data_IF_211047704575
#
_entry.id   IF_211047704575
#
_cell.length_a   1.000
_cell.length_b   1.000
_cell.length_c   1.000
_cell.angle_alpha   90.00
_cell.angle_beta   90.00
_cell.angle_gamma   90.00
#
_symmetry.space_group_name_H-M   'P 1'
#
loop_
_entity.id
_entity.type
_entity.pdbx_description
1 polymer ?
#
# COMPACT_ATOMS: atom_id res chain seq x y z
N UNK A 1 -8.67 -20.67 0.75
CA UNK A 1 -9.26 -19.79 1.75
C UNK A 1 -8.64 -18.73 1.88
N UNK A 2 -7.21 -18.20 1.50
CA UNK A 2 -6.75 -16.54 1.17
C UNK A 2 -7.16 -16.02 0.26
N UNK A 3 -7.87 -16.86 -0.88
CA UNK A 3 -8.41 -15.89 -1.88
C UNK A 3 -9.40 -14.87 -1.52
N UNK A 4 -10.30 -15.72 -0.36
CA UNK A 4 -11.85 -15.14 -0.19
C UNK A 4 -11.61 -13.65 0.07
N UNK A 5 -12.50 -12.75 -0.72
CA UNK A 5 -12.24 -11.70 0.14
C UNK A 5 -12.45 -11.06 1.43
N UNK A 6 -13.34 -11.45 2.49
CA UNK A 6 -13.68 -11.81 3.38
C UNK A 6 -12.55 -12.42 4.23
N UNK A 7 -11.99 -13.31 4.23
CA UNK A 7 -10.70 -13.94 4.72
C UNK A 7 -9.18 -12.84 4.48
N UNK A 8 -9.45 -12.52 3.51
CA UNK A 8 -8.62 -10.78 3.18
C UNK A 8 -8.66 -9.87 4.34
N UNK A 9 -9.86 -9.33 4.06
CA UNK A 9 -10.49 -8.34 5.19
C UNK A 9 -9.95 -8.97 7.00
N UNK A 10 -10.36 -10.36 6.98
CA UNK A 10 -9.95 -10.28 8.46
C UNK A 10 -8.27 -11.06 8.58
N UNK A 11 -7.28 -11.04 7.66
CA UNK A 11 -5.91 -11.21 7.84
C UNK A 11 -5.42 -9.59 7.81
N UNK A 12 -6.27 -8.69 7.51
CA UNK A 12 -5.92 -7.09 7.41
C UNK A 12 -5.98 -6.49 8.69
N UNK A 13 -7.17 -6.82 9.41
CA UNK A 13 -7.63 -6.64 10.84
C UNK A 13 -6.57 -6.94 11.63
N UNK A 14 -6.52 -8.65 11.31
CA UNK A 14 -4.90 -9.15 12.43
C UNK A 14 -3.55 -8.31 12.09
N UNK A 15 -3.06 -7.96 10.75
CA UNK A 15 -2.33 -7.78 11.11
C UNK A 15 -1.96 -5.99 11.36
N UNK A 16 -3.19 -5.15 11.54
CA UNK A 16 -3.37 -4.35 11.88
C UNK A 16 -3.42 -3.89 13.38
N UNK A 17 -4.20 -5.36 14.02
CA UNK A 17 -4.32 -5.34 15.31
C UNK A 17 -2.82 -5.87 16.14
N UNK A 18 -2.17 -6.73 15.36
CA UNK A 18 -0.75 -7.01 15.70
C UNK A 18 0.44 -6.16 15.73
N UNK A 19 0.33 -5.05 14.50
CA UNK A 19 1.23 -3.89 14.39
C UNK A 19 0.76 -2.82 15.61
N UNK A 20 -0.59 -2.47 15.69
CA UNK A 20 -0.96 -1.67 16.98
C UNK A 20 -0.65 -2.01 18.71
N UNK A 21 -0.39 -3.55 18.76
CA UNK A 21 0.12 -4.06 19.82
C UNK A 21 1.62 -3.82 19.83
N UNK A 22 2.50 -4.21 18.81
CA UNK A 22 3.98 -4.03 18.94
C UNK A 22 4.73 -2.92 19.15
N UNK A 23 3.43 -1.61 18.34
CA UNK A 23 3.75 -0.71 18.36
C UNK A 23 3.72 0.15 20.05
N UNK A 24 2.85 -0.44 20.72
CA UNK A 24 2.60 -0.22 22.25
C UNK A 24 4.03 -0.35 23.05
N UNK A 25 4.15 -1.55 22.35
CA UNK A 25 5.40 -2.55 23.41
C UNK A 25 6.87 -2.56 23.09
N UNK A 26 7.00 -2.16 21.52
CA UNK A 26 8.44 -2.10 21.23
C UNK A 26 8.97 -0.79 20.41
N UNK A 27 8.04 -0.10 19.82
CA UNK A 27 8.31 1.24 18.90
C UNK A 27 8.73 2.23 19.43
N UNK A 28 8.72 2.50 20.85
CA UNK A 28 8.36 3.82 21.31
C UNK A 28 9.65 5.07 20.91
N UNK A 29 10.98 4.25 20.85
CA UNK A 29 12.33 5.43 20.35
C UNK A 29 12.38 5.25 19.04
N UNK A 30 12.52 4.03 18.34
CA UNK A 30 13.57 3.55 16.77
C UNK A 30 12.55 4.08 16.03
N UNK A 31 11.32 3.59 15.65
CA UNK A 31 10.34 4.23 14.83
C UNK A 31 9.11 5.45 14.27
N UNK A 32 10.10 6.24 15.19
CA UNK A 32 9.18 7.82 14.97
C UNK A 32 8.52 7.92 13.23
N UNK A 33 9.05 7.98 12.08
CA UNK A 33 9.12 8.36 11.02
C UNK A 33 7.99 7.09 10.37
N UNK A 34 8.52 5.61 10.43
CA UNK A 34 7.54 4.67 9.67
C UNK A 34 6.20 4.66 10.47
N UNK A 35 5.55 4.67 9.38
CA UNK A 35 3.69 4.75 9.83
C UNK A 35 3.47 3.60 9.51
N UNK A 36 2.25 2.86 10.43
CA UNK A 36 1.93 1.46 10.22
C UNK A 36 1.55 1.51 8.65
N UNK A 37 0.88 2.75 8.31
CA UNK A 37 0.51 2.12 6.49
C UNK A 37 1.85 1.47 5.86
N UNK A 38 3.06 1.66 6.18
CA UNK A 38 4.34 1.43 5.72
C UNK A 38 4.57 0.08 5.31
N UNK A 39 4.07 -0.58 6.77
CA UNK A 39 3.79 -2.00 6.68
C UNK A 39 2.78 -2.70 6.07
N UNK A 40 1.65 -2.08 6.51
CA UNK A 40 0.53 -2.56 6.05
C UNK A 40 0.75 -2.44 4.38
N UNK A 41 1.09 -2.38 3.38
CA UNK A 41 1.24 -2.04 2.22
C UNK A 41 1.49 -3.00 1.56
N UNK A 42 2.62 -3.83 2.03
CA UNK A 42 2.92 -4.92 1.58
C UNK A 42 1.76 -5.84 1.63
N UNK A 43 1.19 -6.13 3.01
CA UNK A 43 -0.17 -6.76 3.13
C UNK A 43 -1.25 -6.41 2.20
N UNK A 44 -1.35 -4.89 1.60
CA UNK A 44 -2.40 -4.85 0.67
C UNK A 44 -1.87 -5.11 -0.52
N UNK A 45 -0.34 -4.96 -0.71
CA UNK A 45 -0.14 -5.61 -2.64
C UNK A 45 -0.48 -7.13 -2.59
N UNK A 46 -0.29 -7.86 -1.55
CA UNK A 46 -1.01 -9.34 -1.70
C UNK A 46 -2.17 -9.71 -1.94
N UNK A 47 -3.02 -8.52 -0.90
CA UNK A 47 -4.53 -8.41 -1.12
C UNK A 47 -5.04 -8.04 -2.71
N UNK A 48 -4.34 -6.61 -2.95
CA UNK A 48 -4.57 -6.40 -4.21
C UNK A 48 -4.56 -7.32 -5.43
N UNK A 49 -3.26 -8.57 -5.53
CA UNK A 49 -2.93 -9.61 -6.15
C UNK A 49 -4.07 -10.55 -6.32
N UNK A 50 -4.68 -10.71 -5.27
CA UNK A 50 -5.58 -12.37 -5.39
C UNK A 50 -6.87 -11.35 -5.76
N UNK A 51 -7.13 -9.59 -5.37
CA UNK A 51 -8.97 -9.10 -5.70
C UNK A 51 -8.94 -9.25 -6.71
N UNK A 52 -7.48 -8.46 -7.78
CA UNK A 52 -7.54 -8.04 -9.22
C UNK A 52 -7.65 -9.15 -10.05
N UNK A 53 -6.95 -10.15 -9.72
CA UNK A 53 -7.08 -11.81 -10.26
C UNK A 53 -8.68 -12.11 -10.51
N UNK A 54 -9.14 -12.05 -9.10
CA UNK A 54 -10.31 -12.79 -9.08
C UNK A 54 -11.95 -11.44 -9.71
N UNK A 55 -11.78 -10.43 -9.85
CA UNK A 55 -12.53 -9.18 -10.63
C UNK A 55 -12.11 -9.35 -11.82
N UNK A 56 -10.62 -9.02 -12.75
CA UNK A 56 -10.66 -8.56 -13.76
C UNK A 56 -9.62 -9.89 -14.57
N UNK A 57 -10.08 -10.97 -13.74
CA UNK A 57 -8.97 -12.28 -14.36
C UNK A 57 -7.64 -12.02 -14.59
N UNK A 58 -6.79 -10.76 -13.85
CA UNK A 58 -5.31 -10.19 -14.44
C UNK A 58 -5.02 -9.51 -13.44
N UNK A 59 -3.51 -9.50 -12.89
CA UNK A 59 -3.11 -8.71 -11.86
C UNK A 59 -3.21 -7.18 -12.27
N UNK A 60 -3.17 -6.11 -11.40
CA UNK A 60 -3.30 -4.58 -11.61
C UNK A 60 -1.37 -4.64 -11.00
N UNK A 61 -1.00 -5.35 -9.87
CA UNK A 61 0.47 -5.05 -9.52
C UNK A 61 1.05 -4.28 -10.60
N UNK A 62 1.65 -5.33 -11.60
CA UNK A 62 2.58 -4.21 -12.77
C UNK A 62 2.36 -2.51 -13.00
N UNK A 63 0.87 -2.59 -13.10
CA UNK A 63 1.05 -1.25 -13.60
C UNK A 63 0.94 -0.46 -12.40
N UNK A 64 0.29 -0.77 -11.17
CA UNK A 64 0.81 0.06 -10.01
C UNK A 64 2.15 0.33 -9.78
N UNK A 65 3.09 -0.28 -10.00
CA UNK A 65 4.47 -0.67 -9.62
C UNK A 65 5.16 0.82 -11.16
N UNK A 66 4.75 0.18 -12.22
CA UNK A 66 4.38 0.83 -13.33
C UNK A 66 4.10 2.88 -12.89
N UNK A 67 2.67 2.88 -12.93
CA UNK A 67 2.67 3.85 -11.72
C UNK A 67 3.06 4.99 -10.79
N UNK A 68 3.53 3.77 -9.95
CA UNK A 68 4.81 4.05 -8.97
C UNK A 68 6.06 4.64 -9.30
N UNK A 69 6.95 4.18 -10.19
CA UNK A 69 7.91 3.97 -11.11
C UNK A 69 7.92 5.71 -11.65
N UNK A 70 7.10 5.65 -12.29
CA UNK A 70 6.44 7.44 -13.36
C UNK A 70 7.02 8.52 -12.46
N UNK A 71 5.68 7.98 -11.16
CA UNK A 71 6.36 8.86 -10.04
C UNK A 71 7.16 9.17 -9.40
N UNK A 72 7.91 8.53 -9.17
CA UNK A 72 9.77 8.48 -8.65
C UNK A 72 10.03 9.58 -9.63
N UNK A 73 10.29 8.67 -10.89
CA UNK A 73 10.71 9.57 -11.95
C UNK A 73 10.47 11.02 -11.68
N UNK A 74 9.35 11.36 -11.34
CA UNK A 74 8.68 12.99 -11.78
C UNK A 74 9.58 13.41 -10.23
N UNK A 75 9.33 12.81 -9.38
CA UNK A 75 10.12 13.31 -7.95
C UNK A 75 11.52 13.68 -7.65
N UNK A 76 11.91 12.58 -8.68
CA UNK A 76 13.33 12.86 -8.67
C UNK A 76 13.68 13.73 -9.63
N UNK A 77 13.16 14.52 -10.75
CA UNK A 77 13.16 15.63 -11.57
C UNK A 77 13.29 16.70 -10.86
N UNK A 78 11.67 16.67 -9.84
CA UNK A 78 11.00 17.76 -9.27
C UNK A 78 12.47 18.17 -8.23
N UNK A 79 12.71 17.40 -7.42
CA UNK A 79 13.57 18.01 -6.06
C UNK A 79 15.20 17.90 -7.00
N UNK A 80 15.35 17.59 -8.00
CA UNK A 80 16.83 18.09 -8.64
C UNK A 80 16.52 19.64 -9.17
N UNK A 81 15.69 19.82 -9.75
CA UNK A 81 15.68 21.41 -10.31
C UNK A 81 15.30 22.28 -8.94
N UNK A 82 14.33 21.98 -7.94
CA UNK A 82 13.59 22.68 -7.12
C UNK A 82 15.06 23.06 -5.70
N UNK A 83 15.04 21.96 -5.08
CA UNK A 83 16.36 21.73 -3.77
C UNK A 83 17.65 21.46 -4.53
N UNK A 84 18.46 20.93 -5.59
CA UNK A 84 20.05 21.21 -6.03
C UNK A 84 20.26 20.19 -5.20
N UNK A 85 19.58 19.21 -4.40
CA UNK A 85 20.20 18.02 -4.04
C UNK A 85 18.91 16.96 -3.61
N UNK A 86 19.36 15.58 -4.06
CA UNK A 86 18.23 14.72 -3.68
C UNK A 86 18.37 14.56 -2.26
N UNK A 87 17.52 14.79 -0.69
CA UNK A 87 17.40 14.56 0.38
C UNK A 87 16.88 13.15 0.00
N UNK A 88 17.83 11.92 -0.02
CA UNK A 88 16.98 10.24 0.32
C UNK A 88 15.65 10.51 0.92
N UNK A 89 16.15 10.51 2.55
CA UNK A 89 15.12 10.20 3.76
C UNK A 89 13.69 10.69 3.03
N UNK A 90 13.82 12.81 2.68
CA UNK A 90 12.55 13.26 2.59
C UNK A 90 11.61 12.43 1.02
N UNK A 91 12.75 11.96 -0.01
CA UNK A 91 12.05 11.16 -1.11
C UNK A 91 11.58 9.82 -1.25
N UNK A 92 12.06 8.76 0.21
CA UNK A 92 11.28 7.50 0.20
C UNK A 92 10.13 8.05 0.94
N UNK A 93 10.24 8.85 1.66
CA UNK A 93 8.91 9.34 3.01
C UNK A 93 7.76 9.63 2.07
N UNK A 94 7.81 10.54 1.32
CA UNK A 94 6.96 11.28 0.22
C UNK A 94 6.54 10.24 -0.59
N UNK A 95 7.79 9.24 -1.21
CA UNK A 95 7.26 8.19 -2.12
C UNK A 95 6.36 7.00 -1.40
N UNK A 96 7.06 6.70 -0.23
CA UNK A 96 6.35 6.25 0.70
C UNK A 96 4.59 6.12 0.55
N UNK A 97 4.34 7.27 1.37
CA UNK A 97 3.17 8.15 1.64
C UNK A 97 1.84 7.66 0.08
N UNK A 98 2.52 8.17 -0.65
CA UNK A 98 2.00 7.97 -2.25
C UNK A 98 1.24 6.96 -2.44
N UNK A 99 2.67 5.89 -2.38
CA UNK A 99 2.41 4.41 -2.27
C UNK A 99 1.14 3.70 -2.08
N UNK A 100 1.13 4.44 0.04
CA UNK A 100 0.44 3.74 0.54
C UNK A 100 -1.09 4.40 0.49
N UNK A 101 -0.93 5.53 0.11
CA UNK A 101 -2.36 5.83 -0.17
C UNK A 101 -3.25 5.07 -1.70
N UNK A 102 -2.22 4.77 -2.59
CA UNK A 102 -2.91 4.75 -3.97
C UNK A 102 -3.16 3.11 -3.64
N UNK A 103 -2.14 2.32 -3.31
CA UNK A 103 -2.38 0.78 -2.66
C UNK A 103 -3.84 0.55 -1.94
N UNK A 104 -4.09 1.42 -0.72
CA UNK A 104 -5.27 1.41 0.21
C UNK A 104 -6.50 2.00 -0.98
N UNK A 105 -6.13 2.98 -2.05
CA UNK A 105 -7.36 3.46 -2.86
C UNK A 105 -7.84 2.16 -4.05
N UNK A 106 -6.67 1.58 -4.17
CA UNK A 106 -6.72 0.49 -5.27
C UNK A 106 -7.45 -0.26 -4.96
N UNK A 107 -7.22 -1.20 -2.99
CA UNK A 107 -8.02 -2.19 -2.42
C UNK A 107 -9.30 -1.96 -2.15
N UNK A 108 -9.81 -0.64 -2.00
CA UNK A 108 -11.04 0.23 -1.69
C UNK A 108 -11.81 -0.39 -2.73
N UNK A 109 -11.42 0.17 -4.19
CA UNK A 109 -11.87 0.35 -5.10
C UNK A 109 -12.41 -1.36 -5.60
N UNK A 110 -11.21 -1.86 -5.93
CA UNK A 110 -11.35 -3.72 -5.86
C UNK A 110 -12.70 -4.40 -5.04
N UNK A 111 -12.45 -4.00 -3.40
CA UNK A 111 -13.08 -4.27 -2.60
C UNK A 111 -14.58 -4.23 -3.22
N UNK A 112 -15.23 -2.77 -3.29
CA UNK A 112 -16.54 -2.71 -3.81
C UNK A 112 -16.60 -3.41 -5.31
N UNK A 113 -16.20 -3.22 -5.91
CA UNK A 113 -16.33 -4.37 -7.55
C UNK A 113 -16.63 -5.67 -6.84
N UNK A 114 -15.65 -6.27 -6.55
CA UNK A 114 -16.15 -7.15 -5.31
C UNK A 114 -17.54 -7.80 -4.93
N UNK A 115 -17.79 -6.68 -4.09
CA UNK A 115 -18.87 -7.08 -3.10
C UNK A 115 -20.04 -6.72 -3.88
N UNK A 116 -20.11 -5.70 -5.19
CA UNK A 116 -21.21 -5.43 -5.70
C UNK A 116 -21.42 -6.82 -6.81
N UNK A 117 -20.48 -7.33 -7.04
CA UNK A 117 -20.78 -8.41 -8.26
C UNK A 117 -20.87 -9.74 -7.41
N UNK A 118 -21.35 -9.69 -5.94
CA UNK A 118 -21.83 -10.72 -5.42
C UNK A 118 -23.01 -10.56 -4.76
N UNK A 119 -23.32 -9.27 -4.92
CA UNK A 119 -25.19 -9.32 -4.45
C UNK A 119 -25.89 -9.08 -5.26
N UNK A 120 -25.18 -9.27 -6.62
CA UNK A 120 -25.81 -9.24 -8.26
C UNK A 120 -25.83 -10.67 -8.95
#
# INVERSE_FOLDING_TARGET
MIKEWYVQLLILILVWLILTLLKKRFFRKQLKNFKRLDVMSLFLLIAIHFLSQDVMGLSIIPFLICGLSAYGLIMTILYALMEGQILYKKFLIKFWRVADILFLGTYCVLLIFKVVSFFN
#
